data_IF_480887743274
#
_entry.id   IF_480887743274
#
_cell.length_a   1.000
_cell.length_b   1.000
_cell.length_c   1.000
_cell.angle_alpha   90.00
_cell.angle_beta   90.00
_cell.angle_gamma   90.00
#
_symmetry.space_group_name_H-M   'P 1'
#
loop_
_entity.id
_entity.type
_entity.pdbx_description
1 polymer ?
#
# COMPACT_ATOMS: atom_id res chain seq x y z
N UNK A 1 -1.85 10.16 3.95
CA UNK A 1 -0.94 11.36 4.56
C UNK A 1 -0.40 12.17 3.31
N UNK A 2 -0.22 13.67 3.78
CA UNK A 2 0.71 14.36 2.56
C UNK A 2 1.14 15.52 3.18
N UNK A 3 2.83 16.06 2.57
CA UNK A 3 3.44 16.79 3.32
C UNK A 3 3.46 18.01 2.20
N UNK A 4 3.43 19.06 2.47
CA UNK A 4 3.45 20.43 1.91
C UNK A 4 4.69 21.32 2.28
N UNK A 5 5.05 22.03 1.50
CA UNK A 5 6.36 22.96 1.93
C UNK A 5 7.51 22.26 2.02
N UNK A 6 7.85 20.81 1.28
CA UNK A 6 8.89 20.41 1.41
C UNK A 6 9.63 21.15 -0.41
N UNK A 7 8.70 21.50 -1.13
CA UNK A 7 9.67 22.11 -2.55
C UNK A 7 10.38 23.16 -1.86
N UNK A 8 10.14 24.11 -0.83
CA UNK A 8 10.85 25.45 -0.45
C UNK A 8 12.25 24.59 0.17
N UNK A 9 11.78 23.51 1.09
CA UNK A 9 12.81 22.91 2.08
C UNK A 9 13.68 22.61 1.43
N UNK A 10 14.26 22.47 0.46
CA UNK A 10 14.71 21.49 -0.73
C UNK A 10 14.58 21.85 -1.83
N UNK A 11 14.67 23.25 -2.94
CA UNK A 11 14.22 23.23 -3.54
C UNK A 11 15.21 22.43 -4.55
N UNK A 12 15.03 22.08 -6.26
CA UNK A 12 15.96 21.38 -7.03
C UNK A 12 17.03 22.43 -7.76
N UNK A 13 17.67 22.19 -8.65
CA UNK A 13 18.93 22.23 -9.20
C UNK A 13 19.75 23.05 -8.21
N UNK A 14 20.25 22.96 -7.15
CA UNK A 14 20.45 23.40 -6.55
C UNK A 14 22.50 22.99 -6.56
N UNK A 15 23.20 23.77 -6.42
CA UNK A 15 25.01 23.86 -6.90
C UNK A 15 25.30 23.13 -5.62
N UNK A 16 26.35 22.22 -5.45
CA UNK A 16 26.97 21.58 -4.26
C UNK A 16 27.80 22.78 -3.95
N UNK A 17 28.13 22.71 -2.27
CA UNK A 17 27.65 21.88 -1.30
C UNK A 17 26.63 22.28 -0.75
N UNK A 18 25.65 23.14 -1.32
CA UNK A 18 24.71 23.90 -1.14
C UNK A 18 23.26 23.01 -0.89
N UNK A 19 22.94 22.40 -1.80
CA UNK A 19 21.90 21.36 -2.43
C UNK A 19 21.82 20.48 -1.22
N UNK A 20 22.23 20.35 -0.31
CA UNK A 20 22.62 19.31 1.18
C UNK A 20 21.86 19.98 2.56
N UNK A 21 22.02 21.50 2.34
CA UNK A 21 21.73 22.20 3.60
C UNK A 21 19.90 22.60 3.26
N UNK A 22 18.81 22.15 3.86
CA UNK A 22 17.32 22.52 4.08
C UNK A 22 17.51 23.78 4.71
N UNK A 23 16.67 24.65 4.00
CA UNK A 23 16.18 26.02 4.00
C UNK A 23 15.87 26.15 5.38
N UNK A 24 16.02 27.36 5.86
CA UNK A 24 15.45 27.62 7.42
C UNK A 24 14.63 28.59 7.65
N UNK A 25 13.86 28.30 8.33
CA UNK A 25 12.57 28.88 8.77
C UNK A 25 11.70 28.53 7.16
N UNK A 26 11.41 27.46 6.87
CA UNK A 26 10.28 27.08 5.89
C UNK A 26 9.27 26.31 6.44
N UNK A 27 8.20 27.02 5.92
CA UNK A 27 6.87 26.22 6.75
C UNK A 27 6.62 24.70 6.13
N UNK A 28 6.76 23.67 7.08
CA UNK A 28 6.11 22.33 6.52
C UNK A 28 5.18 22.10 6.80
N UNK A 29 4.35 21.53 6.56
CA UNK A 29 3.01 21.00 7.10
C UNK A 29 2.74 19.60 6.49
N UNK A 30 1.82 18.59 7.86
CA UNK A 30 1.25 17.38 7.54
C UNK A 30 0.09 17.84 7.53
N UNK A 31 -0.36 16.84 6.58
CA UNK A 31 -2.32 17.14 6.39
C UNK A 31 -2.31 15.25 6.33
N UNK A 32 -3.48 15.13 7.49
CA UNK A 32 -3.87 13.61 7.33
C UNK A 32 -5.55 14.02 7.04
N UNK A 33 -5.76 12.65 6.06
CA UNK A 33 -6.98 12.53 5.41
C UNK A 33 -7.53 11.44 6.32
N UNK A 34 -9.35 11.79 5.50
CA UNK A 34 -10.07 10.69 6.40
C UNK A 34 -9.52 9.52 6.30
N UNK A 35 -9.93 8.21 7.88
CA UNK A 35 -9.83 7.20 7.62
C UNK A 35 -10.09 6.35 6.36
N UNK A 36 -9.35 5.43 5.80
CA UNK A 36 -9.98 4.47 5.18
C UNK A 36 -11.45 3.58 5.08
N UNK A 37 -12.52 3.70 5.09
CA UNK A 37 -13.48 2.27 5.85
C UNK A 37 -12.94 1.24 5.23
N UNK A 38 -13.09 0.31 6.37
CA UNK A 38 -12.70 -1.25 6.02
C UNK A 38 -13.32 -1.62 4.83
N UNK A 39 -14.50 -1.18 4.82
CA UNK A 39 -15.64 -2.07 3.37
C UNK A 39 -15.10 -1.56 2.21
N UNK A 40 -14.35 -0.65 2.17
CA UNK A 40 -13.43 -0.49 0.67
C UNK A 40 -12.38 -1.71 0.58
N UNK A 41 -11.62 -1.54 1.57
CA UNK A 41 -10.34 -2.78 1.52
C UNK A 41 -10.95 -4.12 1.24
N UNK A 42 -12.11 -4.34 2.20
CA UNK A 42 -12.85 -5.40 1.63
C UNK A 42 -13.24 -5.77 0.48
N UNK A 43 -14.04 -4.66 -0.67
CA UNK A 43 -14.36 -4.65 -1.50
C UNK A 43 -13.50 -4.85 -2.46
N UNK A 44 -11.80 -4.08 -2.29
CA UNK A 44 -10.60 -4.78 -3.41
C UNK A 44 -10.27 -5.90 -3.37
N UNK A 45 -10.48 -6.10 -2.39
CA UNK A 45 -9.95 -8.10 -2.00
C UNK A 45 -10.77 -8.71 -2.90
N UNK A 46 -12.29 -8.29 -2.54
CA UNK A 46 -13.21 -8.99 -3.42
C UNK A 46 -13.34 -9.23 -4.76
N UNK A 47 -12.81 -8.20 -5.36
CA UNK A 47 -13.30 -7.78 -6.81
C UNK A 47 -12.20 -8.29 -7.78
N UNK A 48 -11.30 -9.11 -7.52
CA UNK A 48 -10.28 -9.63 -7.54
C UNK A 48 -10.05 -11.29 -7.82
N UNK A 49 -11.44 -11.61 -6.87
CA UNK A 49 -11.64 -12.94 -6.46
C UNK A 49 -12.57 -13.47 -7.08
N UNK A 50 -12.65 -13.20 -8.65
CA UNK A 50 -13.39 -13.73 -9.78
C UNK A 50 -12.81 -14.58 -10.23
N UNK A 51 -13.37 -15.41 -10.86
CA UNK A 51 -12.54 -17.36 -10.54
C UNK A 51 -12.18 -17.69 -11.83
N UNK A 52 -10.75 -18.26 -11.71
CA UNK A 52 -10.55 -19.17 -12.48
C UNK A 52 -10.80 -20.57 -11.50
N UNK A 53 -11.77 -20.91 -11.81
CA UNK A 53 -11.92 -22.49 -11.62
C UNK A 53 -10.99 -23.35 -10.94
N UNK A 54 -10.84 -23.17 -9.32
CA UNK A 54 -10.75 -24.17 -8.57
C UNK A 54 -11.98 -24.47 -7.67
N UNK A 55 -12.15 -25.79 -8.21
CA UNK A 55 -13.70 -26.29 -7.29
C UNK A 55 -13.22 -26.56 -5.81
N UNK A 56 -13.74 -25.46 -5.22
CA UNK A 56 -13.70 -25.58 -3.38
C UNK A 56 -13.08 -27.09 -2.91
N UNK A 57 -11.60 -27.47 -2.78
CA UNK A 57 -11.51 -28.55 -2.50
C UNK A 57 -11.78 -28.34 -0.88
N UNK A 58 -13.15 -29.49 -0.22
CA UNK A 58 -12.99 -29.78 1.08
C UNK A 58 -12.57 -30.16 1.64
N UNK A 59 -11.62 -28.77 2.69
CA UNK A 59 -10.80 -29.27 3.87
C UNK A 59 -11.19 -30.16 4.50
N UNK A 60 -11.43 -31.34 4.11
CA UNK A 60 -11.47 -32.66 5.10
C UNK A 60 -10.22 -33.01 5.44
N UNK A 61 -9.58 -32.56 6.99
CA UNK A 61 -9.07 -32.72 8.14
C UNK A 61 -7.74 -33.91 7.46
N UNK A 62 -6.79 -33.87 7.05
CA UNK A 62 -5.59 -34.55 6.90
C UNK A 62 -4.85 -34.63 8.42
N UNK A 63 -5.14 -34.68 9.24
CA UNK A 63 -4.57 -35.34 10.01
C UNK A 63 -4.19 -36.73 10.07
N UNK A 64 -3.26 -37.27 9.45
CA UNK A 64 -2.65 -38.38 9.31
C UNK A 64 -2.28 -38.97 10.13
N UNK A 65 -2.59 -40.18 10.72
CA UNK A 65 -1.98 -40.94 12.27
C UNK A 65 -0.66 -41.10 12.44
N UNK A 66 0.34 -40.39 11.05
CA UNK A 66 1.70 -40.65 10.77
C UNK A 66 2.35 -39.62 10.17
N UNK A 67 2.51 -38.84 11.17
CA UNK A 67 3.75 -37.63 11.13
C UNK A 67 4.94 -38.06 10.11
N UNK A 68 4.78 -37.80 8.77
CA UNK A 68 5.54 -37.12 7.83
C UNK A 68 4.78 -36.16 6.40
N UNK A 69 4.91 -35.12 6.92
CA UNK A 69 4.58 -34.39 5.33
C UNK A 69 5.47 -34.25 4.71
N UNK A 70 5.53 -34.41 3.67
CA UNK A 70 6.55 -34.90 2.16
C UNK A 70 7.03 -33.07 2.52
N UNK A 71 8.50 -32.78 2.50
CA UNK A 71 9.29 -31.67 2.19
C UNK A 71 8.49 -30.67 0.84
N UNK A 72 8.21 -31.69 -0.19
CA UNK A 72 7.65 -30.68 -1.61
C UNK A 72 6.19 -30.55 -0.89
N UNK A 73 5.74 -30.80 -0.74
CA UNK A 73 4.29 -29.84 -0.27
C UNK A 73 4.33 -28.91 0.81
N UNK A 74 5.08 -28.73 1.66
CA UNK A 74 5.41 -28.14 2.61
C UNK A 74 6.20 -26.64 2.03
N UNK A 75 6.89 -27.31 0.63
CA UNK A 75 7.24 -25.86 -0.29
C UNK A 75 6.48 -25.37 -1.15
N UNK A 76 6.01 -25.92 -1.11
CA UNK A 76 4.90 -25.52 -2.70
C UNK A 76 3.67 -24.81 -1.92
N UNK A 77 3.06 -24.76 -0.20
CA UNK A 77 2.17 -24.18 0.44
C UNK A 77 3.34 -23.27 0.64
N UNK A 78 4.27 -22.97 0.98
CA UNK A 78 5.08 -21.52 1.16
C UNK A 78 5.05 -20.74 0.49
N UNK A 79 5.53 -21.25 -0.80
CA UNK A 79 5.27 -20.18 -2.23
C UNK A 79 4.26 -19.55 -2.33
N UNK A 80 2.86 -20.41 -2.57
CA UNK A 80 1.57 -19.94 -2.63
C UNK A 80 1.37 -19.07 -2.14
N UNK A 81 1.60 -19.10 -0.18
CA UNK A 81 1.15 -17.80 0.73
C UNK A 81 2.41 -16.83 0.57
N UNK A 82 3.12 -17.01 0.02
CA UNK A 82 4.23 -15.41 -0.60
C UNK A 82 3.35 -14.90 -1.83
N UNK A 83 2.73 -15.98 -2.60
CA UNK A 83 2.26 -15.24 -3.74
C UNK A 83 0.78 -14.47 -3.59
N UNK A 84 -0.02 -15.37 -2.73
CA UNK A 84 -0.85 -14.98 -1.62
C UNK A 84 -0.64 -13.59 -1.14
N UNK A 85 0.07 -13.53 -0.70
CA UNK A 85 0.78 -12.15 0.45
C UNK A 85 1.11 -11.06 -0.30
N UNK A 86 1.79 -11.46 -1.37
CA UNK A 86 2.22 -10.66 -2.53
C UNK A 86 1.16 -9.84 -3.19
N UNK A 87 -0.01 -10.49 -3.41
CA UNK A 87 -1.11 -9.90 -4.22
C UNK A 87 -1.80 -9.24 -3.21
N UNK A 88 -2.20 -9.63 -2.17
CA UNK A 88 -2.95 -8.73 -1.20
C UNK A 88 -1.92 -7.56 -0.67
N UNK A 89 -0.99 -7.52 -0.90
CA UNK A 89 -0.03 -6.32 -0.19
C UNK A 89 -0.48 -5.54 -1.71
N UNK A 90 -0.72 -5.83 -2.57
CA UNK A 90 -0.55 -5.29 -3.76
C UNK A 90 -1.78 -4.18 -4.55
N UNK A 91 -2.56 -5.19 -4.00
CA UNK A 91 -4.12 -4.66 -3.71
C UNK A 91 -4.48 -3.65 -2.78
N UNK A 92 -4.01 -3.98 -1.31
CA UNK A 92 -4.01 -2.91 -0.42
C UNK A 92 -3.43 -1.55 -0.53
N UNK A 93 -2.13 -1.89 -1.50
CA UNK A 93 -1.02 -0.72 -1.90
C UNK A 93 -1.84 0.21 -2.36
N UNK A 94 -2.64 -0.59 -3.31
CA UNK A 94 -3.52 0.42 -4.98
C UNK A 94 -4.64 0.87 -4.21
N UNK A 95 -5.39 0.80 -3.50
CA UNK A 95 -6.15 1.63 -2.66
C UNK A 95 -5.83 2.71 -1.88
N UNK A 96 -4.08 2.51 -1.05
CA UNK A 96 -4.22 3.48 0.07
C UNK A 96 -3.55 4.45 -1.20
N UNK A 97 -2.75 3.99 -2.18
CA UNK A 97 -2.19 5.45 -3.16
C UNK A 97 -3.39 5.89 -3.42
N UNK A 98 -4.39 5.12 -3.94
CA UNK A 98 -5.70 6.35 -4.73
C UNK A 98 -6.06 7.18 -3.11
N UNK A 99 -6.12 7.18 -2.49
CA UNK A 99 -6.74 7.98 -1.26
C UNK A 99 -5.54 8.59 -1.20
N UNK A 100 -4.48 8.89 -1.14
CA UNK A 100 -2.93 9.56 -0.98
C UNK A 100 -2.91 10.75 -1.88
N UNK A 101 -3.00 9.65 -3.40
CA UNK A 101 -3.25 11.04 -4.20
C UNK A 101 -4.31 12.26 -4.21
N UNK A 102 -5.99 11.32 -4.00
CA UNK A 102 -6.87 12.22 -4.30
C UNK A 102 -6.81 12.81 -3.13
N UNK A 103 -6.25 12.70 -1.82
CA UNK A 103 -5.67 13.53 -0.15
C UNK A 103 -4.90 14.73 -1.25
N UNK A 104 -3.41 14.37 -1.69
CA UNK A 104 -2.74 15.30 -1.90
C UNK A 104 -3.21 16.29 -3.43
N UNK A 105 -4.10 15.39 -3.96
CA UNK A 105 -4.78 17.09 -5.28
C UNK A 105 -6.12 17.41 -4.61
N UNK A 106 -6.78 17.31 -3.15
CA UNK A 106 -7.80 18.15 -2.83
C UNK A 106 -6.53 19.34 -1.90
N UNK A 107 -5.92 18.76 -1.40
CA UNK A 107 -4.89 19.83 -0.81
C UNK A 107 -4.03 21.02 -1.38
N UNK A 108 -3.89 20.68 -2.93
CA UNK A 108 -3.12 21.13 -3.83
C UNK A 108 -4.17 22.34 -4.46
N UNK A 109 -5.16 21.76 -5.04
CA UNK A 109 -6.48 22.92 -5.37
C UNK A 109 -6.60 23.51 -3.80
N UNK A 110 -6.55 23.69 -2.85
CA UNK A 110 -6.82 24.31 -1.94
C UNK A 110 -5.77 25.22 -1.76
N UNK A 111 -4.68 25.02 -1.75
CA UNK A 111 -3.60 25.77 -2.00
C UNK A 111 -3.13 27.01 -2.79
N UNK A 112 -3.82 26.29 -4.44
CA UNK A 112 -4.00 27.28 -5.87
C UNK A 112 -5.10 28.13 -5.72
N UNK A 113 -6.37 28.18 -4.73
CA UNK A 113 -7.60 28.68 -4.77
C UNK A 113 -6.83 29.88 -3.21
N UNK A 114 -5.92 30.02 -2.67
CA UNK A 114 -5.74 30.91 -1.89
C UNK A 114 -4.83 32.39 -2.39
N UNK A 115 -5.97 33.35 -2.32
CA UNK A 115 -4.83 34.71 -3.04
C UNK A 115 -4.26 35.29 -2.24
#
# INVERSE_FOLDING_TARGET
MWLTGFDSLMPEGRKAPWKFLPRLGTHLSVTFGEPIPPHTIRAALQREAIPDSHPAQNVQSWVSEKGTVPALVAQERDVQAEEESRRIRSMVTDVIQREVEALGTRVSQRMLDKP
#
